data_IF_359795615265
#
_entry.id   IF_359795615265
#
_cell.length_a   1.000
_cell.length_b   1.000
_cell.length_c   1.000
_cell.angle_alpha   90.00
_cell.angle_beta   90.00
_cell.angle_gamma   90.00
#
_symmetry.space_group_name_H-M   'P 1'
#
loop_
_entity.id
_entity.type
_entity.pdbx_description
1 polymer ?
#
# COMPACT_ATOMS: atom_id res chain seq x y z
N UNK A 1 1.74 -7.30 14.85
CA UNK A 1 1.93 -5.99 14.78
C UNK A 1 0.70 -4.89 14.55
N UNK A 2 -0.13 -3.97 14.73
CA UNK A 2 -0.81 -3.22 15.14
C UNK A 2 0.02 -1.73 13.97
N UNK A 3 -1.32 -1.98 13.08
CA UNK A 3 -0.61 -0.17 11.89
C UNK A 3 -1.48 0.28 12.43
N UNK A 4 -2.08 1.73 12.72
CA UNK A 4 -2.98 2.72 12.03
C UNK A 4 -2.79 2.75 10.68
N UNK A 5 -4.41 2.35 9.79
CA UNK A 5 -4.83 3.28 8.51
C UNK A 5 -5.63 4.47 8.65
N UNK A 6 -5.79 5.10 7.98
CA UNK A 6 -5.88 6.37 7.54
C UNK A 6 -7.33 5.88 6.64
N UNK A 7 -8.37 6.43 6.92
CA UNK A 7 -9.72 6.08 5.34
C UNK A 7 -10.51 7.30 5.66
N UNK A 8 -10.26 7.70 3.77
CA UNK A 8 -11.23 9.08 3.67
C UNK A 8 -12.08 8.46 2.41
N UNK A 9 -13.04 9.12 2.19
CA UNK A 9 -13.65 8.96 0.82
C UNK A 9 -13.33 10.02 0.13
N UNK A 10 -13.28 9.90 -1.15
CA UNK A 10 -12.88 11.28 -1.98
C UNK A 10 -14.03 11.27 -2.99
N UNK A 11 -14.32 12.49 -3.94
CA UNK A 11 -15.28 12.93 -4.20
C UNK A 11 -16.05 12.27 -5.23
N UNK A 12 -15.64 10.94 -5.68
CA UNK A 12 -15.84 10.04 -6.47
C UNK A 12 -16.91 9.01 -5.61
N UNK A 13 -16.84 9.00 -4.74
CA UNK A 13 -17.10 8.05 -3.87
C UNK A 13 -16.00 7.10 -3.66
N UNK A 14 -14.79 6.46 -3.82
CA UNK A 14 -14.28 5.68 -3.66
C UNK A 14 -13.07 5.84 -1.96
N UNK A 15 -13.21 5.22 -1.59
CA UNK A 15 -12.27 5.37 -0.35
C UNK A 15 -10.79 4.98 -0.39
N UNK A 16 -9.89 5.78 0.10
CA UNK A 16 -8.40 5.93 -0.04
C UNK A 16 -8.39 5.83 1.57
N UNK A 17 -7.20 4.10 1.96
CA UNK A 17 -6.42 4.25 2.94
C UNK A 17 -5.17 4.33 2.83
N UNK A 18 -3.99 5.13 3.43
CA UNK A 18 -3.10 4.82 3.96
C UNK A 18 -2.38 4.68 5.27
N UNK A 19 -1.07 4.28 5.24
CA UNK A 19 -0.96 3.91 6.32
C UNK A 19 0.45 4.89 6.56
N UNK A 20 0.16 5.88 7.61
CA UNK A 20 1.30 7.15 8.05
C UNK A 20 2.78 6.49 8.39
N UNK A 21 2.85 5.55 9.01
CA UNK A 21 4.30 4.69 9.30
C UNK A 21 5.35 4.03 8.29
N UNK A 22 4.20 3.72 6.73
CA UNK A 22 4.92 3.24 6.08
C UNK A 22 4.47 4.14 4.89
N UNK A 23 5.65 5.03 4.37
CA UNK A 23 5.52 6.00 3.60
C UNK A 23 5.22 5.22 1.97
N UNK A 24 4.42 5.68 1.49
CA UNK A 24 4.21 5.18 0.07
C UNK A 24 2.98 4.25 0.19
N UNK A 25 2.65 3.49 1.37
CA UNK A 25 1.94 2.62 1.46
C UNK A 25 0.59 2.75 1.64
N UNK A 26 -0.43 3.14 0.15
CA UNK A 26 -1.51 3.61 -0.03
C UNK A 26 -2.53 2.33 -0.95
N UNK A 27 -3.50 2.56 -0.55
CA UNK A 27 -4.63 1.97 -1.39
C UNK A 27 -5.86 2.37 -1.53
N UNK A 28 -7.02 1.81 -2.15
CA UNK A 28 -8.38 2.25 -2.63
C UNK A 28 -9.31 1.10 -2.89
N UNK A 29 -10.39 1.35 -2.50
CA UNK A 29 -11.49 0.37 -2.64
C UNK A 29 -12.89 1.59 -2.74
N UNK A 30 -14.11 0.83 -3.31
CA UNK A 30 -15.57 0.86 -3.77
C UNK A 30 -16.09 1.11 -1.71
N UNK A 31 -15.68 0.63 -1.50
CA UNK A 31 -15.86 0.35 -0.08
C UNK A 31 -15.20 0.50 1.43
N UNK A 32 -15.64 1.24 2.34
CA UNK A 32 -14.23 0.27 3.73
C UNK A 32 -14.32 -0.33 3.60
N UNK A 33 -14.72 -1.40 3.90
CA UNK A 33 -14.32 -3.08 3.63
C UNK A 33 -13.42 -3.19 2.54
N UNK A 34 -13.80 -3.15 1.24
CA UNK A 34 -12.83 -3.35 0.20
C UNK A 34 -11.29 -2.46 0.53
N UNK A 35 -11.36 -1.18 0.93
CA UNK A 35 -10.07 -0.40 0.98
C UNK A 35 -9.13 -1.25 2.61
N UNK A 36 -9.84 -1.60 3.40
CA UNK A 36 -9.31 -1.84 4.42
C UNK A 36 -8.83 -3.45 3.50
N UNK A 37 -9.29 -4.16 2.70
CA UNK A 37 -8.86 -5.17 2.45
C UNK A 37 -7.55 -5.35 1.41
N UNK A 38 -7.71 -4.22 0.83
CA UNK A 38 -6.49 -3.90 -0.04
C UNK A 38 -5.25 -3.07 0.53
N UNK A 39 -5.64 -2.46 1.53
CA UNK A 39 -4.48 -1.68 2.31
C UNK A 39 -4.07 -3.56 3.34
N UNK A 40 -4.52 -3.74 3.48
CA UNK A 40 -3.50 -5.40 4.09
C UNK A 40 -3.03 -5.81 3.20
N UNK A 41 -2.93 -6.06 2.24
CA UNK A 41 -2.38 -6.56 0.71
C UNK A 41 -1.01 -5.57 0.81
N UNK A 42 -1.26 -3.76 0.56
CA UNK A 42 -0.35 -3.59 0.72
C UNK A 42 1.13 -3.26 1.24
N UNK A 43 0.47 -3.78 2.77
CA UNK A 43 1.06 -2.96 3.88
C UNK A 43 2.07 -4.79 3.84
N UNK A 44 1.42 -5.94 3.56
CA UNK A 44 2.16 -7.55 3.84
C UNK A 44 3.50 -6.96 2.17
N UNK A 45 2.94 -6.20 1.30
CA UNK A 45 3.66 -6.20 0.12
C UNK A 45 4.95 -4.99 0.10
N UNK A 46 4.64 -3.93 0.83
CA UNK A 46 5.50 -2.93 1.48
C UNK A 46 6.48 -3.67 2.80
N UNK A 47 5.70 -4.34 3.28
CA UNK A 47 6.99 -4.94 4.00
C UNK A 47 7.72 -6.25 3.50
N UNK A 48 7.28 -7.03 2.92
CA UNK A 48 7.88 -8.08 1.92
C UNK A 48 9.56 -7.30 1.38
N UNK A 49 9.15 -5.73 0.67
CA UNK A 49 10.30 -5.29 0.07
C UNK A 49 11.09 -4.69 1.18
N UNK A 50 10.82 -4.05 2.24
CA UNK A 50 11.98 -4.16 3.03
C UNK A 50 12.29 -5.30 3.45
N UNK A 51 11.76 -6.11 3.79
CA UNK A 51 12.92 -7.23 4.28
C UNK A 51 13.79 -7.66 3.34
N UNK A 52 13.56 -7.45 2.21
CA UNK A 52 14.12 -8.14 0.79
C UNK A 52 13.61 -9.24 0.57
N UNK A 53 12.59 -9.65 0.60
CA UNK A 53 11.63 -10.70 0.72
C UNK A 53 11.29 -11.24 -0.80
N UNK A 54 10.87 -10.49 -1.25
CA UNK A 54 10.39 -9.85 -2.56
C UNK A 54 11.26 -10.44 -3.64
N UNK A 55 10.36 -11.36 -4.39
CA UNK A 55 10.97 -12.16 -5.77
C UNK A 55 11.01 -11.45 -6.98
N UNK A 56 11.94 -11.25 -7.53
CA UNK A 56 11.82 -10.28 -8.58
C UNK A 56 11.81 -10.96 -9.96
N UNK A 57 11.58 -11.73 -10.03
CA UNK A 57 11.54 -12.99 -11.52
C UNK A 57 11.31 -12.39 -12.87
N UNK A 58 10.85 -10.73 -12.48
CA UNK A 58 11.14 -10.05 -14.19
C UNK A 58 11.30 -8.63 -13.66
N UNK A 59 11.40 -8.00 -12.75
CA UNK A 59 12.35 -7.02 -12.45
C UNK A 59 13.16 -6.34 -12.94
N UNK A 60 13.31 -5.46 -13.75
CA UNK A 60 14.51 -4.94 -13.96
C UNK A 60 15.37 -3.73 -13.13
N UNK A 61 16.44 -3.45 -13.03
CA UNK A 61 17.30 -2.44 -11.87
C UNK A 61 17.69 -1.46 -12.51
N UNK A 62 16.80 -0.16 -12.33
CA UNK A 62 17.30 0.91 -12.86
C UNK A 62 17.72 1.73 -12.16
N UNK A 63 18.92 2.39 -12.63
CA UNK A 63 18.82 3.34 -11.76
C UNK A 63 18.56 4.62 -11.88
N UNK A 64 18.15 5.38 -11.62
CA UNK A 64 17.73 6.76 -11.99
C UNK A 64 17.95 8.03 -10.71
N UNK A 65 18.80 8.79 -11.98
CA UNK A 65 18.93 10.30 -11.25
C UNK A 65 18.23 10.99 -11.35
N UNK A 66 18.11 11.61 -10.12
CA UNK A 66 17.26 12.76 -9.04
C UNK A 66 17.78 14.20 -9.22
#
# INVERSE_FOLDING_TARGET
MKLLAVIEQDESGYYFAEVPALPGCVSQGKTIAEAKENIKEAITGWLSVVNGKVRHTHARRVEVLV
#
